data_IF_554982425222
#
_entry.id   IF_554982425222
#
_cell.length_a   1.000
_cell.length_b   1.000
_cell.length_c   1.000
_cell.angle_alpha   90.00
_cell.angle_beta   90.00
_cell.angle_gamma   90.00
#
_symmetry.space_group_name_H-M   'P 1'
#
loop_
_entity.id
_entity.type
_entity.pdbx_description
1 polymer ?
#
# COMPACT_ATOMS: atom_id res chain seq x y z
N UNK A 1 -14.11 -0.89 -8.49
CA UNK A 1 -13.21 -2.50 -8.80
C UNK A 1 -11.22 -2.56 -8.98
N UNK A 2 -10.89 -2.39 -7.43
CA UNK A 2 -9.86 -1.99 -7.67
C UNK A 2 -9.10 -2.99 -5.68
N UNK A 3 -9.35 -4.03 -5.74
CA UNK A 3 -9.51 -5.33 -4.09
C UNK A 3 -8.41 -6.23 -4.82
N UNK A 4 -7.04 -6.34 -4.83
CA UNK A 4 -6.77 -8.00 -5.22
C UNK A 4 -6.84 -8.63 -3.84
N UNK A 5 -7.86 -7.79 -2.75
CA UNK A 5 -7.57 -9.04 -1.64
C UNK A 5 -8.94 -10.23 -1.73
N UNK A 6 -8.12 -11.38 -0.87
CA UNK A 6 -8.85 -12.76 -0.74
C UNK A 6 -9.12 -12.68 0.84
N UNK A 7 -10.55 -12.74 0.74
CA UNK A 7 -11.12 -13.14 2.29
C UNK A 7 -10.55 -14.58 2.20
N UNK A 8 -9.99 -14.21 3.50
CA UNK A 8 -9.68 -16.06 4.22
C UNK A 8 -9.57 -15.34 6.01
N UNK A 9 -10.02 -17.09 6.60
CA UNK A 9 -10.56 -17.06 8.01
C UNK A 9 -8.97 -17.25 8.78
N UNK A 10 -7.91 -16.88 7.93
CA UNK A 10 -6.94 -17.18 9.23
C UNK A 10 -6.19 -16.22 10.04
N UNK A 11 -5.49 -17.32 11.14
CA UNK A 11 -5.56 -15.75 12.27
C UNK A 11 -4.40 -14.94 11.53
N UNK A 12 -4.15 -15.09 10.44
CA UNK A 12 -3.03 -13.80 9.78
C UNK A 12 -4.01 -12.70 9.25
N UNK A 13 -5.64 -12.97 8.82
CA UNK A 13 -6.29 -12.33 8.63
C UNK A 13 -6.98 -11.86 9.29
N UNK A 14 -7.32 -12.00 10.13
CA UNK A 14 -7.76 -11.56 11.68
C UNK A 14 -6.67 -10.35 12.57
N UNK A 15 -5.60 -10.56 12.12
CA UNK A 15 -4.81 -9.41 12.77
C UNK A 15 -5.20 -8.24 12.26
N UNK A 16 -4.91 -6.93 13.01
CA UNK A 16 -5.00 -5.50 13.13
C UNK A 16 -4.46 -5.12 12.16
N UNK A 17 -4.65 -4.33 10.87
CA UNK A 17 -3.76 -3.84 10.04
C UNK A 17 -2.66 -3.13 10.07
N UNK A 18 -2.66 -2.44 11.00
CA UNK A 18 -1.33 -1.16 11.80
C UNK A 18 -0.48 -2.40 12.78
N UNK A 19 -0.65 -3.63 13.30
CA UNK A 19 -0.14 -4.75 13.80
C UNK A 19 1.02 -5.43 12.57
N UNK A 20 0.13 -5.54 11.27
CA UNK A 20 1.10 -6.14 10.02
C UNK A 20 1.98 -5.33 9.41
N UNK A 21 1.40 -4.37 9.17
CA UNK A 21 1.88 -2.77 8.60
C UNK A 21 3.60 -2.46 9.80
N UNK A 22 3.64 -2.33 10.87
CA UNK A 22 3.93 -2.69 12.09
C UNK A 22 5.09 -3.92 12.01
N UNK A 23 5.03 -4.82 12.07
CA UNK A 23 5.72 -5.78 11.54
C UNK A 23 6.26 -6.28 10.03
N UNK A 24 6.05 -5.49 9.20
CA UNK A 24 6.89 -5.04 7.84
C UNK A 24 7.80 -4.21 8.26
N UNK A 25 7.28 -2.64 8.80
CA UNK A 25 8.63 -2.03 9.15
C UNK A 25 9.71 -2.39 9.73
N UNK A 26 9.32 -2.95 11.33
CA UNK A 26 10.26 -4.02 12.27
C UNK A 26 11.03 -4.78 11.26
N UNK A 27 10.23 -5.48 10.73
CA UNK A 27 11.23 -7.03 9.77
C UNK A 27 12.30 -6.40 8.61
N UNK A 28 11.55 -5.32 7.98
CA UNK A 28 12.41 -4.60 7.08
C UNK A 28 13.28 -3.37 8.05
N UNK A 29 13.44 -3.16 9.09
CA UNK A 29 14.50 -2.19 9.56
C UNK A 29 15.20 -3.16 10.30
N UNK A 30 14.80 -4.30 10.49
CA UNK A 30 16.15 -5.26 11.17
C UNK A 30 16.86 -6.16 10.14
N UNK A 31 16.00 -6.68 9.66
CA UNK A 31 17.11 -7.30 7.93
C UNK A 31 18.11 -5.91 7.88
N UNK A 32 17.83 -5.12 7.54
CA UNK A 32 19.31 -3.69 7.55
C UNK A 32 19.96 -3.40 8.76
N UNK A 33 19.05 -3.56 9.65
CA UNK A 33 20.30 -3.27 10.55
C UNK A 33 21.04 -4.59 11.05
N UNK A 34 20.65 -5.75 10.55
CA UNK A 34 21.70 -6.56 11.07
C UNK A 34 22.32 -7.18 9.81
N UNK A 35 23.31 -7.60 9.40
CA UNK A 35 24.46 -7.98 7.95
C UNK A 35 24.55 -9.00 8.72
N UNK A 36 24.01 -10.20 8.57
CA UNK A 36 23.93 -11.18 8.87
C UNK A 36 23.47 -12.18 8.16
N UNK A 37 24.00 -13.19 7.61
CA UNK A 37 22.95 -13.84 6.65
C UNK A 37 22.14 -15.21 7.30
N UNK A 38 22.57 -15.82 8.23
CA UNK A 38 22.00 -16.64 8.47
C UNK A 38 20.45 -15.73 9.35
N UNK A 39 20.44 -14.45 9.83
CA UNK A 39 19.15 -14.00 10.32
C UNK A 39 18.22 -13.56 9.31
N UNK A 40 18.54 -13.45 8.21
CA UNK A 40 18.30 -12.79 6.81
C UNK A 40 17.29 -14.61 6.23
N UNK A 41 18.58 -15.83 5.92
CA UNK A 41 17.86 -16.86 5.83
C UNK A 41 16.38 -17.33 6.82
N UNK A 42 16.73 -17.11 7.98
CA UNK A 42 15.48 -17.64 9.17
C UNK A 42 14.51 -16.39 8.80
N UNK A 43 14.58 -15.27 8.58
CA UNK A 43 13.32 -14.60 8.40
C UNK A 43 12.70 -14.99 7.23
N UNK A 44 13.49 -15.62 6.16
CA UNK A 44 12.99 -16.07 4.49
C UNK A 44 11.88 -17.45 5.13
N UNK A 45 12.42 -17.94 6.23
CA UNK A 45 11.93 -19.45 6.68
C UNK A 45 10.74 -18.75 7.38
N UNK A 46 10.68 -17.62 8.48
CA UNK A 46 9.51 -17.36 9.11
C UNK A 46 8.20 -16.75 8.63
N UNK A 47 8.94 -15.95 7.18
CA UNK A 47 8.09 -15.53 5.93
C UNK A 47 7.09 -17.12 4.97
N UNK A 48 7.95 -17.88 4.74
CA UNK A 48 7.29 -19.21 4.37
C UNK A 48 6.47 -19.64 5.38
N UNK A 49 6.46 -19.95 6.48
CA UNK A 49 5.66 -20.29 7.73
C UNK A 49 4.48 -19.31 7.66
N UNK A 50 4.75 -17.92 8.00
CA UNK A 50 3.30 -17.21 7.49
C UNK A 50 2.22 -17.41 6.40
N UNK A 51 3.21 -17.59 5.38
CA UNK A 51 2.12 -17.87 4.18
C UNK A 51 1.18 -19.26 4.71
N UNK A 52 2.36 -20.21 4.82
CA UNK A 52 1.46 -21.69 5.59
C UNK A 52 0.10 -21.24 6.34
N UNK A 53 0.85 -20.83 7.05
CA UNK A 53 -0.75 -20.47 8.23
C UNK A 53 -1.37 -19.66 7.68
N UNK A 54 -1.43 -18.67 6.83
CA UNK A 54 -2.53 -17.88 6.14
C UNK A 54 -3.19 -18.72 5.17
N UNK A 55 -2.75 -19.88 4.85
CA UNK A 55 -3.59 -20.63 4.09
C UNK A 55 -3.13 -20.23 2.19
N UNK A 56 -1.91 -19.11 2.27
CA UNK A 56 -2.23 -19.36 0.97
C UNK A 56 -1.29 -20.15 0.33
N UNK A 57 -1.72 -20.59 -0.97
CA UNK A 57 -0.42 -21.79 -1.90
C UNK A 57 0.74 -20.68 -2.02
N UNK A 58 1.91 -21.84 -2.00
CA UNK A 58 3.28 -20.97 -2.07
C UNK A 58 3.64 -20.56 -3.42
N UNK A 59 2.48 -21.44 -4.52
CA UNK A 59 2.19 -20.27 -5.77
C UNK A 59 1.97 -18.93 -6.15
N UNK A 60 1.66 -18.74 -5.09
CA UNK A 60 1.18 -17.29 -5.23
C UNK A 60 2.27 -16.27 -4.29
N UNK A 61 3.17 -16.94 -3.50
CA UNK A 61 4.64 -16.24 -3.29
C UNK A 61 4.99 -15.95 -4.50
N UNK A 62 5.30 -17.59 -5.47
CA UNK A 62 6.04 -17.44 -6.73
C UNK A 62 5.32 -16.35 -7.80
N UNK A 63 3.66 -16.60 -7.65
CA UNK A 63 3.28 -15.32 -8.24
C UNK A 63 4.11 -13.71 -8.38
N UNK A 64 4.39 -13.26 -7.32
CA UNK A 64 4.89 -12.08 -6.66
C UNK A 64 6.17 -12.55 -7.06
N UNK A 65 7.44 -12.94 -6.87
CA UNK A 65 8.43 -13.22 -7.40
C UNK A 65 9.09 -13.21 -8.69
N UNK A 66 7.91 -14.15 -9.46
CA UNK A 66 8.24 -13.93 -11.00
C UNK A 66 8.15 -12.81 -11.54
N UNK A 67 7.38 -11.35 -11.63
CA UNK A 67 7.43 -10.59 -12.40
C UNK A 67 9.22 -9.69 -11.76
N UNK A 68 9.23 -9.96 -10.54
CA UNK A 68 10.85 -9.32 -10.07
C UNK A 68 11.57 -10.21 -10.20
N UNK A 69 11.71 -11.43 -10.98
CA UNK A 69 13.27 -12.18 -11.13
C UNK A 69 13.50 -11.58 -12.23
N UNK A 70 13.50 -10.61 -13.12
CA UNK A 70 14.14 -10.30 -13.95
C UNK A 70 15.28 -9.12 -13.49
N UNK A 71 14.48 -8.37 -12.37
CA UNK A 71 15.02 -7.34 -11.54
C UNK A 71 16.39 -8.14 -10.78
N UNK A 72 15.84 -9.51 -10.17
CA UNK A 72 16.63 -9.68 -9.37
C UNK A 72 17.85 -10.69 -9.96
N UNK A 73 17.83 -10.97 -11.39
CA UNK A 73 19.02 -11.39 -11.88
C UNK A 73 20.06 -10.29 -12.53
N UNK A 74 19.20 -9.40 -12.77
CA UNK A 74 20.06 -8.02 -12.78
C UNK A 74 20.99 -7.65 -11.41
N UNK A 75 19.85 -7.63 -10.10
CA UNK A 75 20.76 -6.91 -9.18
C UNK A 75 22.28 -8.04 -8.36
N UNK A 76 21.72 -9.56 -9.21
CA UNK A 76 22.66 -10.17 -8.81
C UNK A 76 23.57 -10.35 -9.50
N UNK A 77 23.52 -10.13 -10.63
CA UNK A 77 25.08 -10.05 -12.13
C UNK A 77 25.67 -8.52 -11.82
N UNK A 78 24.70 -8.06 -11.35
CA UNK A 78 25.84 -6.52 -10.62
C UNK A 78 26.32 -6.79 -9.53
N UNK A 79 25.65 -7.51 -8.37
CA UNK A 79 26.79 -7.57 -6.98
C UNK A 79 27.63 -8.79 -7.06
N UNK A 80 27.75 -9.54 -8.54
CA UNK A 80 28.61 -10.79 -8.61
C UNK A 80 29.88 -9.72 -9.65
N UNK A 81 29.87 -8.50 -10.21
CA UNK A 81 30.78 -8.54 -10.72
C UNK A 81 31.17 -6.94 -9.77
N UNK A 82 30.85 -6.41 -9.35
CA UNK A 82 31.14 -5.33 -8.17
C UNK A 82 31.56 -5.74 -6.82
N UNK A 83 30.94 -7.09 -6.48
CA UNK A 83 31.51 -7.44 -4.85
C UNK A 83 31.30 -8.94 -4.69
N UNK A 84 30.27 -9.73 -4.46
CA UNK A 84 30.96 -11.11 -4.40
C UNK A 84 29.71 -11.47 -4.87
N UNK A 85 29.47 -13.40 -4.72
CA UNK A 85 28.18 -13.74 -5.32
C UNK A 85 27.68 -14.15 -3.38
N UNK A 86 28.19 -14.03 -2.90
CA UNK A 86 27.84 -14.27 -1.62
C UNK A 86 26.99 -12.93 -1.21
N UNK A 87 27.33 -11.82 -1.58
CA UNK A 87 26.96 -10.40 -0.96
C UNK A 87 25.37 -10.69 -2.20
N UNK A 88 25.59 -10.98 -3.37
CA UNK A 88 24.68 -10.89 -4.13
C UNK A 88 23.41 -11.85 -3.84
N UNK A 89 24.04 -13.38 -3.07
CA UNK A 89 22.81 -14.07 -2.78
C UNK A 89 21.61 -13.66 -1.34
N UNK A 90 23.15 -12.50 -1.10
CA UNK A 90 22.55 -12.00 0.32
C UNK A 90 21.28 -10.70 0.43
N UNK A 91 21.55 -9.91 -0.83
CA UNK A 91 20.99 -9.08 -0.99
C UNK A 91 19.85 -9.74 -1.84
N UNK A 92 19.29 -10.74 -2.63
CA UNK A 92 18.45 -11.52 -3.12
C UNK A 92 17.46 -11.97 -2.00
N UNK A 93 18.05 -12.90 -1.05
CA UNK A 93 16.65 -12.89 -0.13
C UNK A 93 16.34 -11.83 0.83
N UNK A 94 17.10 -10.85 1.03
CA UNK A 94 16.87 -9.80 2.01
C UNK A 94 14.99 -9.39 0.60
N UNK A 95 15.40 -9.02 -0.35
CA UNK A 95 14.46 -8.66 -1.34
C UNK A 95 13.46 -9.38 -1.12
N UNK A 96 13.62 -10.93 -1.36
CA UNK A 96 12.33 -11.83 -1.54
C UNK A 96 11.62 -11.81 -0.27
N UNK A 97 12.21 -11.72 1.18
CA UNK A 97 11.61 -11.50 2.17
C UNK A 97 10.65 -10.23 2.27
N UNK A 98 11.05 -8.90 1.98
CA UNK A 98 10.42 -8.01 1.53
C UNK A 98 9.09 -8.04 1.17
N UNK A 99 9.43 -8.69 -0.07
CA UNK A 99 8.38 -8.98 -1.58
C UNK A 99 7.49 -9.59 -1.30
N UNK A 100 8.03 -10.42 -0.43
CA UNK A 100 6.66 -11.90 0.32
C UNK A 100 6.16 -11.25 1.15
N UNK A 101 6.73 -10.73 2.06
CA UNK A 101 6.06 -10.19 3.36
C UNK A 101 5.12 -9.02 3.03
N UNK A 102 5.22 -7.87 2.13
CA UNK A 102 4.60 -6.87 1.66
C UNK A 102 3.48 -7.36 0.72
N UNK A 103 3.61 -8.95 -0.01
CA UNK A 103 2.56 -8.84 -0.88
C UNK A 103 1.23 -10.09 0.17
N UNK A 104 1.72 -10.75 1.21
CA UNK A 104 1.45 -11.18 2.24
C UNK A 104 0.30 -9.70 2.68
N UNK A 105 1.25 -9.00 3.15
CA UNK A 105 -0.22 -8.37 3.63
C UNK A 105 -1.03 -7.12 2.97
N UNK A 106 -0.60 -7.07 1.45
CA UNK A 106 -2.02 -6.89 0.03
C UNK A 106 -2.50 -7.93 -0.25
N UNK A 107 -2.15 -8.82 0.08
CA UNK A 107 -3.34 -10.25 0.04
C UNK A 107 -4.47 -10.69 1.05
N UNK A 108 -3.78 -10.29 2.19
CA UNK A 108 -5.03 -10.51 3.41
C UNK A 108 -5.17 -9.34 3.95
N UNK A 109 -5.43 -8.24 3.76
CA UNK A 109 -5.89 -6.94 3.96
C UNK A 109 -6.14 -5.90 2.96
N UNK A 110 -7.48 -5.81 3.89
CA UNK A 110 -8.89 -4.93 2.55
C UNK A 110 -7.94 -3.33 2.59
N UNK A 111 -8.32 -3.01 1.24
CA UNK A 111 -8.15 -1.45 1.03
C UNK A 111 -8.60 -0.78 1.77
N UNK A 112 -9.67 -0.78 2.58
CA UNK A 112 -10.43 0.17 3.30
C UNK A 112 -9.99 -0.43 5.07
N UNK A 113 -9.30 -1.48 5.42
CA UNK A 113 -8.72 -1.82 6.80
C UNK A 113 -7.28 -1.55 6.78
N UNK A 114 -6.42 -1.35 5.48
CA UNK A 114 -5.46 -0.89 5.79
C UNK A 114 -5.53 0.91 5.53
N UNK A 115 -6.23 1.30 5.57
CA UNK A 115 -6.81 3.23 5.47
C UNK A 115 -6.46 3.24 6.67
N UNK A 116 -7.69 2.42 7.27
CA UNK A 116 -7.98 2.48 8.94
C UNK A 116 -6.89 2.57 9.90
N UNK A 117 -6.30 1.43 9.22
CA UNK A 117 -4.92 0.93 10.34
C UNK A 117 -3.89 1.90 10.15
N UNK A 118 -3.51 2.62 9.02
CA UNK A 118 -2.51 4.09 8.90
C UNK A 118 -3.43 5.16 8.97
N UNK A 119 -4.66 5.70 9.81
CA UNK A 119 -5.16 6.61 10.26
C UNK A 119 -4.88 6.15 11.96
N UNK A 120 -5.14 4.78 12.62
CA UNK A 120 -5.14 4.87 13.49
C UNK A 120 -3.43 4.79 13.90
N UNK A 121 -2.15 4.64 13.21
CA UNK A 121 -0.70 4.90 13.57
C UNK A 121 -0.25 6.55 13.33
N UNK A 122 -1.25 6.95 13.10
CA UNK A 122 -1.42 8.83 12.98
C UNK A 122 -2.14 9.31 14.54
N UNK A 123 -2.39 8.67 14.91
CA UNK A 123 -2.70 8.74 16.34
C UNK A 123 -1.85 9.36 17.37
N UNK A 124 -0.14 8.70 17.58
CA UNK A 124 0.76 9.13 18.32
C UNK A 124 1.35 10.69 18.03
N UNK A 125 1.39 11.12 16.79
CA UNK A 125 1.27 12.56 16.30
C UNK A 125 0.96 13.55 16.94
N UNK A 126 -0.41 13.07 17.27
CA UNK A 126 -0.59 14.28 19.01
C UNK A 126 0.09 14.58 19.57
N UNK A 127 0.86 14.08 20.22
CA UNK A 127 1.88 14.66 21.16
C UNK A 127 2.93 15.81 21.06
N UNK A 128 2.77 16.04 18.86
CA UNK A 128 2.95 16.74 18.12
C UNK A 128 2.66 18.45 18.14
N UNK A 129 1.17 18.75 19.35
CA UNK A 129 0.91 19.82 18.70
C UNK A 129 -0.28 19.86 17.66
N UNK A 130 -0.72 18.60 17.17
CA UNK A 130 -1.88 18.25 15.58
C UNK A 130 -2.75 17.85 16.67
N UNK A 131 -4.07 18.73 16.31
CA UNK A 131 -5.34 18.62 16.96
C UNK A 131 -6.05 16.97 16.15
N UNK A 132 -6.26 15.96 16.92
CA UNK A 132 -6.96 15.14 16.71
C UNK A 132 -7.97 15.10 15.87
N UNK A 133 -8.97 15.43 16.32
CA UNK A 133 -10.17 16.14 15.63
C UNK A 133 -10.53 15.89 14.54
N UNK A 134 -9.48 17.79 14.49
CA UNK A 134 -9.10 17.95 12.91
C UNK A 134 -8.75 17.31 11.93
N UNK A 135 -7.34 16.59 12.01
CA UNK A 135 -7.07 15.57 11.39
C UNK A 135 -7.87 14.18 11.28
N UNK A 136 -8.55 13.56 12.33
CA UNK A 136 -9.11 12.56 11.91
C UNK A 136 -10.76 12.87 11.27
N UNK A 137 -11.13 14.31 11.14
CA UNK A 137 -12.34 14.79 10.44
C UNK A 137 -11.39 14.60 9.12
N UNK A 138 -10.72 15.48 8.65
CA UNK A 138 -10.26 15.74 7.44
C UNK A 138 -9.68 14.18 6.56
N UNK A 139 -9.45 13.45 7.30
CA UNK A 139 -9.28 11.98 6.74
C UNK A 139 -10.02 11.06 6.58
N UNK A 140 -11.38 11.04 7.26
CA UNK A 140 -12.99 10.57 7.03
C UNK A 140 -13.07 11.06 6.39
N UNK A 141 -13.11 12.85 5.87
CA UNK A 141 -13.97 13.44 4.59
C UNK A 141 -12.60 13.07 3.37
N UNK A 142 -11.44 12.71 3.16
CA UNK A 142 -10.60 12.51 2.30
C UNK A 142 -11.52 11.07 1.67
N UNK A 143 -11.02 10.21 2.71
CA UNK A 143 -11.78 8.63 2.44
C UNK A 143 -12.86 8.63 1.50
N UNK A 144 -14.21 9.66 2.12
CA UNK A 144 -15.05 9.88 1.57
C UNK A 144 -15.67 10.07 0.13
N UNK A 145 -14.44 11.26 0.22
CA UNK A 145 -14.69 11.72 -1.19
C UNK A 145 -13.77 10.73 -2.54
N UNK A 146 -12.79 10.09 -1.89
CA UNK A 146 -11.77 9.41 -2.79
C UNK A 146 -12.95 8.41 -3.96
N UNK A 147 -14.07 8.00 -3.52
CA UNK A 147 -15.19 7.17 -4.28
C UNK A 147 -15.94 8.20 -5.10
N UNK A 148 -16.19 9.52 -4.42
CA UNK A 148 -16.38 10.43 -5.31
C UNK A 148 -16.52 10.85 -6.56
N UNK A 149 -15.18 11.28 -6.22
CA UNK A 149 -13.81 11.73 -7.24
C UNK A 149 -13.68 11.03 -8.02
N UNK A 150 -13.67 9.37 -7.84
CA UNK A 150 -13.73 8.33 -8.90
C UNK A 150 -14.70 8.58 -9.73
N UNK A 151 -15.78 8.39 -9.54
CA UNK A 151 -16.85 9.01 -9.96
C UNK A 151 -17.36 10.13 -11.01
N UNK A 152 -17.00 11.48 -10.48
CA UNK A 152 -16.76 12.92 -11.12
C UNK A 152 -15.78 12.44 -12.31
N UNK A 153 -14.59 11.53 -12.10
CA UNK A 153 -13.62 11.78 -13.13
C UNK A 153 -14.18 10.99 -14.26
N UNK A 154 -14.68 9.34 -13.95
CA UNK A 154 -15.54 9.00 -15.01
C UNK A 154 -16.47 9.30 -15.52
N UNK A 155 -17.57 10.05 -15.37
CA UNK A 155 -18.55 11.04 -16.05
C UNK A 155 -18.11 11.87 -16.80
N UNK A 156 -16.96 12.56 -16.23
CA UNK A 156 -15.69 13.81 -17.35
C UNK A 156 -15.42 12.79 -18.14
N UNK A 157 -14.89 11.59 -18.08
CA UNK A 157 -14.13 10.78 -18.96
C UNK A 157 -15.15 10.26 -20.37
N UNK A 158 -16.33 10.06 -19.64
CA UNK A 158 -17.40 9.66 -20.38
C UNK A 158 -17.76 10.86 -21.00
N UNK A 159 -18.18 11.85 -21.13
CA UNK A 159 -18.66 12.96 -21.58
C UNK A 159 -17.73 13.50 -22.98
N UNK A 160 -16.29 13.61 -22.18
CA UNK A 160 -15.16 13.77 -23.42
C UNK A 160 -14.79 12.66 -24.38
N UNK A 161 -14.69 11.51 -23.63
CA UNK A 161 -15.12 10.41 -25.03
C UNK A 161 -15.84 10.74 -26.67
N UNK A 162 -17.47 10.62 -25.54
CA UNK A 162 -18.36 11.05 -26.44
C UNK A 162 -18.03 12.65 -27.27
N UNK A 163 -17.29 13.05 -27.02
CA UNK A 163 -16.96 14.53 -28.27
C UNK A 163 -15.31 14.11 -28.62
N UNK A 164 -15.02 13.25 -28.78
CA UNK A 164 -13.94 12.80 -29.23
C UNK A 164 -12.55 13.37 -28.71
N UNK A 165 -12.64 13.47 -27.21
CA UNK A 165 -11.56 13.98 -26.46
C UNK A 165 -10.55 13.36 -25.75
N UNK A 166 -10.70 12.08 -25.70
CA UNK A 166 -10.43 10.97 -24.33
C UNK A 166 -9.27 11.05 -24.71
N UNK A 167 -8.19 11.04 -25.61
CA UNK A 167 -6.62 11.22 -25.81
C UNK A 167 -6.01 12.29 -24.92
N UNK A 168 -6.86 13.48 -24.96
CA UNK A 168 -6.20 14.76 -24.39
C UNK A 168 -6.27 14.87 -22.72
N UNK A 169 -5.16 14.86 -22.20
CA UNK A 169 -5.04 14.76 -20.74
C UNK A 169 -6.08 15.74 -19.46
N UNK A 170 -5.63 17.40 -20.26
CA UNK A 170 -5.67 18.28 -20.54
C UNK A 170 -7.93 18.66 -20.56
N UNK A 171 -8.12 17.87 -21.55
CA UNK A 171 -9.38 18.26 -21.79
C UNK A 171 -10.26 17.10 -20.63
N UNK A 172 -9.67 16.56 -19.96
CA UNK A 172 -10.04 15.44 -19.26
C UNK A 172 -10.07 16.33 -17.31
N UNK A 173 -8.91 16.62 -17.28
CA UNK A 173 -8.05 17.10 -15.92
C UNK A 173 -9.05 18.76 -15.75
N UNK A 174 -8.89 19.32 -16.77
CA UNK A 174 -9.50 20.88 -16.29
C UNK A 174 -10.88 20.74 -15.82
N UNK A 175 -11.89 19.92 -16.86
CA UNK A 175 -13.58 20.01 -15.76
C UNK A 175 -13.34 19.24 -14.57
N UNK A 176 -12.56 17.92 -14.36
CA UNK A 176 -12.62 17.24 -12.90
C UNK A 176 -12.12 18.11 -12.00
N UNK A 177 -11.13 19.21 -11.81
CA UNK A 177 -10.43 20.02 -11.12
C UNK A 177 -11.69 21.28 -10.93
N UNK A 178 -12.22 21.66 -11.63
CA UNK A 178 -13.53 22.30 -11.29
C UNK A 178 -14.23 22.59 -10.88
N UNK A 179 -14.88 20.56 -11.03
CA UNK A 179 -15.80 19.95 -9.99
C UNK A 179 -15.07 20.27 -8.85
N UNK A 180 -14.16 19.16 -8.70
CA UNK A 180 -13.99 19.13 -7.83
C UNK A 180 -13.86 20.18 -6.48
N UNK A 181 -12.94 21.43 -6.85
CA UNK A 181 -13.00 22.86 -6.26
C UNK A 181 -14.52 23.50 -5.76
N UNK A 182 -15.50 22.51 -6.72
CA UNK A 182 -17.10 23.50 -6.20
C UNK A 182 -17.41 22.08 -5.17
N UNK A 183 -17.36 21.09 -5.24
CA UNK A 183 -17.17 20.24 -4.40
C UNK A 183 -16.41 20.67 -3.09
N UNK A 184 -15.35 20.99 -2.68
CA UNK A 184 -14.65 21.61 -2.07
C UNK A 184 -15.23 22.88 -1.02
N UNK A 185 -15.88 23.42 -2.04
CA UNK A 185 -16.55 25.10 -1.57
C UNK A 185 -17.70 24.35 -0.75
N UNK A 186 -18.38 23.72 -1.40
CA UNK A 186 -20.46 23.33 -1.14
C UNK A 186 -20.00 22.30 -0.04
N UNK A 187 -18.55 21.64 0.39
CA UNK A 187 -18.28 20.69 1.68
C UNK A 187 -18.09 22.02 2.90
N UNK A 188 -17.00 23.30 2.36
CA UNK A 188 -17.05 24.06 3.56
C UNK A 188 -18.57 25.24 3.94
N UNK A 189 -18.62 25.13 2.46
CA UNK A 189 -20.34 26.35 3.50
C UNK A 189 -20.97 25.50 4.70
N UNK A 190 -21.08 24.09 4.03
CA UNK A 190 -21.74 23.13 4.65
C UNK A 190 -21.40 22.64 6.59
N UNK A 191 -20.04 22.94 6.62
CA UNK A 191 -19.23 22.57 7.65
C UNK A 191 -19.13 24.22 8.37
N UNK A 192 -18.88 25.15 7.76
CA UNK A 192 -19.41 26.37 8.90
C UNK A 192 -20.59 26.66 8.88
N UNK A 193 -21.95 26.36 8.21
CA UNK A 193 -23.47 26.19 8.63
C UNK A 193 -23.65 25.08 9.67
N UNK A 194 -23.10 24.08 9.65
CA UNK A 194 -23.13 22.83 11.17
C UNK A 194 -22.65 23.62 12.33
N UNK A 195 -21.66 24.66 12.36
CA UNK A 195 -21.62 25.01 13.65
C UNK A 195 -19.93 24.53 13.80
N UNK A 196 -19.33 25.16 13.30
CA UNK A 196 -18.03 25.64 14.42
C UNK A 196 -18.14 26.64 15.87
#
# INVERSE_FOLDING_TARGET
MLDLYQAGTSPVHMLKPGWKILCLAAVGSALFAVDHIGFSTAMLAATLVLYRIAGLPLSRAWGQIRPAVWVFGLIFAAQVIFNSWIIGLYVLIRLAVLLMLAGLLTLTTRSSDMIDGINAGLGPLRRIGVNPERVSLAISLTLRFIPVLSHVVHDVREAQRARGLDRNILSLAIPAIIRTIRMADEVSDAIDARGS
#
